data_IF_556110717397
#
_entry.id   IF_556110717397
#
_cell.length_a   1.000
_cell.length_b   1.000
_cell.length_c   1.000
_cell.angle_alpha   90.00
_cell.angle_beta   90.00
_cell.angle_gamma   90.00
#
_symmetry.space_group_name_H-M   'P 1'
#
loop_
_entity.id
_entity.type
_entity.pdbx_description
1 polymer ?
#
# COMPACT_ATOMS: atom_id res chain seq x y z
N UNK A 1 37.55 78.50 33.22
CA UNK A 1 38.16 77.91 32.11
C UNK A 1 38.22 76.44 32.40
N UNK A 2 37.55 75.52 33.46
CA UNK A 2 37.37 74.20 33.37
C UNK A 2 35.71 73.94 32.75
N UNK A 3 35.90 72.20 32.30
CA UNK A 3 34.61 71.91 31.56
C UNK A 3 33.61 71.03 32.83
N UNK A 4 32.34 71.15 32.29
CA UNK A 4 31.64 70.18 32.95
C UNK A 4 31.53 68.97 32.20
N UNK A 5 31.80 68.20 32.82
CA UNK A 5 31.30 66.27 32.42
C UNK A 5 29.49 66.35 32.84
N UNK A 6 29.32 66.01 31.78
CA UNK A 6 27.85 65.22 31.75
C UNK A 6 27.85 64.15 31.72
N UNK A 7 27.25 63.64 33.10
CA UNK A 7 27.04 62.29 33.00
C UNK A 7 25.77 61.88 32.82
N UNK A 8 25.39 61.14 31.61
CA UNK A 8 24.14 60.38 31.91
C UNK A 8 23.44 59.31 32.72
N UNK A 9 21.85 59.87 32.99
CA UNK A 9 21.41 59.55 33.54
C UNK A 9 21.13 57.90 33.49
N UNK A 10 21.50 57.22 34.36
CA UNK A 10 20.95 55.12 33.89
C UNK A 10 19.85 55.45 34.31
N UNK A 11 19.35 54.80 33.16
CA UNK A 11 17.47 54.71 32.80
C UNK A 11 17.80 53.44 33.29
N UNK A 12 16.47 53.04 34.53
CA UNK A 12 16.08 51.45 35.26
C UNK A 12 15.64 50.88 34.05
N UNK A 13 16.18 49.77 34.23
CA UNK A 13 15.21 48.44 33.20
C UNK A 13 13.80 48.33 33.48
N UNK A 14 13.17 49.04 33.20
CA UNK A 14 11.66 48.76 32.79
C UNK A 14 11.24 47.41 32.79
N UNK A 15 10.21 46.72 33.56
CA UNK A 15 10.01 45.67 33.57
C UNK A 15 9.73 44.81 32.40
N UNK A 16 10.51 43.96 32.15
CA UNK A 16 10.60 42.73 30.81
C UNK A 16 9.83 41.67 31.20
N UNK A 17 9.37 41.21 32.31
CA UNK A 17 8.64 40.39 32.95
C UNK A 17 6.67 40.21 32.86
N UNK A 18 6.36 41.14 32.53
CA UNK A 18 4.63 41.68 32.21
C UNK A 18 4.40 40.90 30.75
N UNK A 19 5.71 40.73 29.58
CA UNK A 19 5.17 40.55 28.66
C UNK A 19 4.69 38.50 28.34
N UNK A 20 5.33 38.41 29.68
CA UNK A 20 5.36 36.58 29.18
C UNK A 20 4.22 35.62 29.74
N UNK A 21 3.19 36.40 29.79
CA UNK A 21 1.84 35.61 30.61
C UNK A 21 0.59 35.72 29.47
N UNK A 22 0.64 36.93 28.68
CA UNK A 22 -0.27 37.62 27.44
C UNK A 22 -0.04 36.49 26.70
N UNK A 23 0.97 36.11 25.94
CA UNK A 23 1.36 35.31 24.75
C UNK A 23 0.98 33.35 25.16
N UNK A 24 1.19 33.17 26.20
CA UNK A 24 1.11 32.00 27.00
C UNK A 24 0.21 30.85 26.12
N UNK A 25 0.38 29.77 25.17
CA UNK A 25 -0.50 29.52 24.53
C UNK A 25 -1.47 28.76 25.22
N UNK A 26 -1.75 28.15 26.81
CA UNK A 26 -2.38 27.64 27.97
C UNK A 26 -3.51 29.20 27.75
N UNK A 27 -2.69 30.36 28.45
CA UNK A 27 -3.81 31.40 28.26
C UNK A 27 -4.88 31.49 27.03
N UNK A 28 -4.33 31.48 25.93
CA UNK A 28 -5.35 31.22 24.84
C UNK A 28 -6.39 30.61 25.07
N UNK A 29 -6.35 29.12 25.67
CA UNK A 29 -7.44 27.92 26.25
C UNK A 29 -8.02 28.71 26.95
N UNK A 30 -7.63 29.02 28.31
CA UNK A 30 -8.67 30.04 28.92
C UNK A 30 -9.46 30.95 28.73
N UNK A 31 -8.83 31.61 28.26
CA UNK A 31 -10.01 32.83 27.34
C UNK A 31 -10.72 32.29 26.44
N UNK A 32 -10.35 31.43 25.59
CA UNK A 32 -11.83 30.65 24.42
C UNK A 32 -12.78 30.14 25.98
N UNK A 33 -12.09 29.60 26.60
CA UNK A 33 -13.43 28.76 27.66
C UNK A 33 -14.21 29.66 28.41
N UNK A 34 -13.64 31.18 28.47
CA UNK A 34 -14.41 31.91 29.19
C UNK A 34 -15.62 33.48 28.73
N UNK A 35 -14.99 32.50 26.73
CA UNK A 35 -15.91 33.76 25.65
C UNK A 35 -16.86 33.09 25.39
N UNK A 36 -17.87 33.80 25.45
CA UNK A 36 -19.01 33.08 24.53
C UNK A 36 -19.39 32.61 23.07
N UNK A 37 -20.18 31.65 22.81
CA UNK A 37 -19.98 31.17 21.03
C UNK A 37 -20.10 32.47 20.36
N UNK A 38 -19.05 32.77 19.35
CA UNK A 38 -18.97 34.24 18.69
C UNK A 38 -17.61 34.35 18.06
N UNK A 39 -17.54 35.39 17.06
CA UNK A 39 -16.24 35.68 16.64
C UNK A 39 -14.92 35.61 16.98
N UNK A 40 -15.23 36.11 18.41
CA UNK A 40 -14.13 36.23 19.33
C UNK A 40 -13.65 34.87 19.83
N UNK A 41 -14.14 34.54 20.39
CA UNK A 41 -14.04 32.95 20.29
C UNK A 41 -13.69 32.24 19.34
N UNK A 42 -13.92 32.16 18.06
CA UNK A 42 -13.22 31.87 16.81
C UNK A 42 -11.95 32.05 16.34
N UNK A 43 -11.80 33.06 16.66
CA UNK A 43 -10.36 33.64 16.72
C UNK A 43 -9.22 33.56 17.50
N UNK A 44 -10.08 33.04 18.83
CA UNK A 44 -8.86 32.14 20.14
C UNK A 44 -8.82 31.54 19.63
N UNK A 45 -9.30 30.65 19.25
CA UNK A 45 -9.11 29.01 18.77
C UNK A 45 -8.36 28.72 17.45
N UNK A 46 -8.48 29.18 16.55
CA UNK A 46 -7.57 29.06 15.79
C UNK A 46 -6.37 29.66 16.46
N UNK A 47 -6.08 30.89 17.36
CA UNK A 47 -4.58 31.28 17.81
C UNK A 47 -4.40 30.17 18.24
N UNK A 48 -4.79 29.55 19.21
CA UNK A 48 -4.65 28.82 19.55
C UNK A 48 -4.03 27.06 18.91
N UNK A 49 -4.85 26.59 18.33
CA UNK A 49 -4.21 25.99 17.32
C UNK A 49 -3.35 26.15 16.58
N UNK A 50 -3.07 27.65 16.02
CA UNK A 50 -1.91 28.02 15.51
C UNK A 50 -0.70 27.51 16.57
N UNK A 51 -0.52 28.40 17.82
CA UNK A 51 0.16 28.12 18.84
C UNK A 51 1.04 26.46 19.21
N UNK A 52 0.05 25.67 18.80
CA UNK A 52 0.19 24.34 19.10
C UNK A 52 0.75 23.42 17.98
N UNK A 53 0.96 23.98 16.32
CA UNK A 53 0.84 23.47 15.57
C UNK A 53 2.48 22.96 15.63
N UNK A 54 3.05 23.24 16.26
CA UNK A 54 5.10 22.78 16.24
C UNK A 54 4.55 21.60 16.82
N UNK A 55 3.61 21.25 18.15
CA UNK A 55 3.86 20.17 18.78
C UNK A 55 3.19 18.98 18.19
N UNK A 56 1.90 19.27 17.44
CA UNK A 56 1.95 18.26 16.66
C UNK A 56 2.20 17.84 15.27
N UNK A 57 3.33 18.60 14.90
CA UNK A 57 4.17 18.28 13.82
C UNK A 57 5.16 17.72 14.82
N UNK A 58 5.82 17.49 15.40
CA UNK A 58 6.58 16.99 16.12
C UNK A 58 6.26 15.69 16.70
N UNK A 59 4.87 15.47 17.06
CA UNK A 59 4.51 14.03 16.98
C UNK A 59 4.34 13.07 15.78
N UNK A 60 3.41 14.01 15.00
CA UNK A 60 3.74 13.37 13.53
C UNK A 60 5.21 12.28 13.33
N UNK A 61 6.12 13.33 13.60
CA UNK A 61 7.71 12.94 12.97
C UNK A 61 8.05 11.82 13.76
N UNK A 62 7.64 11.24 14.77
CA UNK A 62 7.90 9.88 15.83
C UNK A 62 7.55 9.05 14.98
N UNK A 63 6.79 9.14 13.96
CA UNK A 63 5.57 8.07 13.39
C UNK A 63 6.34 7.67 12.20
N UNK A 64 7.59 8.53 11.83
CA UNK A 64 7.96 8.31 9.88
C UNK A 64 8.93 7.16 9.62
N UNK A 65 8.02 6.61 8.64
CA UNK A 65 8.48 5.56 7.47
C UNK A 65 7.80 5.82 5.94
N UNK A 66 7.93 5.96 5.02
CA UNK A 66 8.69 6.51 3.90
C UNK A 66 8.38 7.98 3.89
N UNK A 67 9.25 8.73 2.94
CA UNK A 67 8.59 10.80 2.93
C UNK A 67 8.09 11.17 2.29
N UNK A 68 6.81 9.93 1.78
CA UNK A 68 5.57 10.08 1.08
C UNK A 68 4.36 10.36 2.61
N UNK A 69 4.47 9.90 3.42
CA UNK A 69 3.62 9.69 4.51
C UNK A 69 3.88 10.60 5.84
N UNK A 70 4.74 11.56 5.28
CA UNK A 70 4.95 12.57 6.58
C UNK A 70 3.89 13.77 6.40
N UNK A 71 3.98 14.50 5.31
CA UNK A 71 2.09 14.90 5.31
C UNK A 71 1.38 14.80 5.36
N UNK A 72 0.72 13.48 5.18
CA UNK A 72 -0.44 13.06 5.62
C UNK A 72 -0.51 13.39 7.08
N UNK A 73 0.55 12.12 8.01
CA UNK A 73 0.57 12.44 9.66
C UNK A 73 0.37 13.64 10.00
N UNK A 74 1.02 14.54 9.84
CA UNK A 74 1.06 15.71 10.27
C UNK A 74 -0.36 16.67 9.56
N UNK A 75 -0.97 16.12 8.62
CA UNK A 75 -2.17 16.23 8.57
C UNK A 75 -3.67 15.77 9.70
N UNK A 76 -3.21 14.50 9.83
CA UNK A 76 -3.92 14.11 10.95
C UNK A 76 -3.83 14.35 12.42
N UNK A 77 -2.13 14.87 12.45
CA UNK A 77 -2.04 15.29 14.04
C UNK A 77 -2.74 16.71 14.37
N UNK A 78 -2.66 17.34 13.14
CA UNK A 78 -3.64 18.86 12.93
C UNK A 78 -5.10 18.56 13.60
N UNK A 79 -5.82 17.04 12.90
CA UNK A 79 -7.06 17.08 13.21
C UNK A 79 -7.34 16.85 14.39
N UNK A 80 -6.15 15.59 15.05
CA UNK A 80 -6.15 15.50 16.53
C UNK A 80 -6.01 16.82 17.42
N UNK A 81 -5.09 17.88 17.15
CA UNK A 81 -4.87 19.05 17.77
C UNK A 81 -6.22 19.59 17.94
N UNK A 82 -7.08 19.66 16.45
CA UNK A 82 -8.12 20.37 16.67
C UNK A 82 -9.32 20.43 17.55
N UNK A 83 -9.34 18.76 17.72
CA UNK A 83 -10.45 18.23 18.42
C UNK A 83 -9.93 17.98 20.09
N UNK A 84 -8.58 18.46 20.07
CA UNK A 84 -8.21 18.28 21.61
C UNK A 84 -8.66 19.65 22.15
N UNK A 85 -8.40 20.68 21.10
CA UNK A 85 -8.71 22.09 21.11
C UNK A 85 -10.15 22.42 21.60
N UNK A 86 -11.17 21.78 20.67
CA UNK A 86 -12.51 21.51 20.58
C UNK A 86 -12.92 20.88 22.48
N UNK A 87 -12.27 20.02 22.34
CA UNK A 87 -13.05 19.37 23.68
C UNK A 87 -11.80 19.45 25.45
N UNK A 88 -11.09 20.23 25.14
CA UNK A 88 -10.26 20.29 26.49
C UNK A 88 -10.82 21.11 27.14
N UNK A 89 -11.10 20.96 28.69
CA UNK A 89 -11.79 21.39 29.89
C UNK A 89 -11.03 22.55 30.61
N UNK A 90 -10.51 23.69 30.46
CA UNK A 90 -9.44 24.19 31.62
C UNK A 90 -9.62 24.62 32.68
N UNK A 91 -10.95 24.26 33.37
CA UNK A 91 -11.36 24.26 34.65
C UNK A 91 -10.95 23.10 35.73
N UNK A 92 -10.91 21.65 34.69
CA UNK A 92 -10.09 20.47 35.54
C UNK A 92 -8.55 20.67 35.86
N UNK A 93 -7.93 21.65 35.47
CA UNK A 93 -6.38 21.82 36.38
C UNK A 93 -5.27 21.35 36.32
N UNK A 94 -5.23 20.65 34.97
CA UNK A 94 -4.42 19.56 34.62
C UNK A 94 -4.07 20.59 33.04
N UNK A 95 -2.79 20.60 32.54
CA UNK A 95 -1.99 21.38 31.53
C UNK A 95 -2.79 20.55 30.28
N UNK A 96 -2.42 21.62 28.59
CA UNK A 96 -3.24 21.24 28.02
C UNK A 96 -2.48 19.74 27.25
N UNK A 97 -1.16 19.72 27.26
CA UNK A 97 -0.73 18.68 26.64
C UNK A 97 -0.58 17.83 26.73
N UNK A 98 -0.97 17.30 28.30
CA UNK A 98 -1.25 16.38 29.25
C UNK A 98 -2.44 15.18 28.38
N UNK A 99 -3.52 16.27 28.05
CA UNK A 99 -4.65 15.65 27.42
C UNK A 99 -4.42 15.63 26.06
N UNK A 100 -3.92 16.71 25.32
CA UNK A 100 -3.80 16.85 23.87
C UNK A 100 -2.64 15.76 23.05
N UNK A 101 -1.24 15.65 24.12
CA UNK A 101 -0.87 14.68 23.42
C UNK A 101 -1.63 13.02 23.23
N UNK A 102 -2.18 12.06 24.11
CA UNK A 102 -2.66 11.02 23.95
C UNK A 102 -3.55 11.10 23.15
N UNK A 103 -4.56 12.13 22.76
CA UNK A 103 -5.37 12.42 21.59
C UNK A 103 -5.21 12.81 20.73
N UNK A 104 -3.89 13.28 20.15
CA UNK A 104 -2.75 13.29 19.02
C UNK A 104 -2.64 11.69 18.58
N UNK A 105 -2.07 11.45 19.67
CA UNK A 105 -1.27 10.61 18.96
C UNK A 105 -2.31 8.78 18.83
N UNK A 106 -3.55 8.72 19.84
CA UNK A 106 -4.69 8.22 19.13
C UNK A 106 -5.05 8.21 17.99
N UNK A 107 -5.19 9.43 17.73
CA UNK A 107 -5.65 9.68 16.00
C UNK A 107 -4.81 9.28 14.77
N UNK A 108 -3.26 9.32 15.49
CA UNK A 108 -2.15 8.96 14.80
C UNK A 108 -1.70 7.21 14.22
N UNK A 109 -2.38 7.02 15.34
CA UNK A 109 -1.90 5.26 15.64
C UNK A 109 -3.62 5.02 14.94
N UNK A 110 -4.72 5.28 15.12
CA UNK A 110 -5.87 4.85 14.17
C UNK A 110 -5.75 4.77 12.38
N UNK A 111 -5.05 6.02 12.53
CA UNK A 111 -4.85 6.83 10.83
C UNK A 111 -3.73 5.65 10.43
N UNK A 112 -2.55 5.11 11.03
CA UNK A 112 -1.90 4.42 10.65
C UNK A 112 -2.26 3.29 10.66
N UNK A 113 -3.22 2.65 11.55
CA UNK A 113 -4.01 1.20 11.62
C UNK A 113 -4.90 0.99 10.05
N UNK A 114 -5.41 1.84 10.06
CA UNK A 114 -6.78 1.90 8.77
C UNK A 114 -5.55 2.48 7.31
N UNK A 115 -4.70 2.91 7.02
CA UNK A 115 -4.47 3.03 5.97
C UNK A 115 -2.85 2.64 5.60
N UNK A 116 -2.52 2.22 6.54
CA UNK A 116 -0.79 1.34 6.23
C UNK A 116 -0.82 -0.02 5.51
N UNK A 117 -2.18 -0.39 5.25
CA UNK A 117 -2.42 -1.83 4.38
C UNK A 117 -2.94 -1.49 3.15
N UNK A 118 -2.04 -1.60 2.15
CA UNK A 118 -2.01 -1.27 0.88
C UNK A 118 -2.83 -2.66 0.07
N UNK A 119 -3.42 -3.48 1.22
CA UNK A 119 -4.42 -4.84 0.76
C UNK A 119 -5.91 -5.17 1.88
N UNK A 120 -6.84 -5.25 1.39
CA UNK A 120 -7.28 -5.54 2.43
C UNK A 120 -7.54 -6.83 3.08
N UNK A 121 -7.22 -6.51 4.57
CA UNK A 121 -6.26 -7.84 5.27
C UNK A 121 -7.44 -7.76 6.56
N UNK A 122 -8.04 -9.28 6.39
CA UNK A 122 -9.53 -9.29 7.65
C UNK A 122 -8.61 -8.92 9.20
N UNK A 123 -9.86 -8.40 9.81
CA UNK A 123 -9.42 -7.79 11.28
C UNK A 123 -8.49 -8.54 12.28
N UNK A 124 -8.56 -9.72 12.16
CA UNK A 124 -8.11 -10.97 12.80
C UNK A 124 -6.58 -11.41 12.67
N UNK A 125 -6.68 -11.22 10.84
CA UNK A 125 -5.01 -11.09 11.03
C UNK A 125 -4.16 -9.90 11.42
N UNK A 126 -5.35 -8.64 11.31
CA UNK A 126 -4.71 -7.30 11.82
C UNK A 126 -4.31 -7.29 13.56
N UNK A 127 -5.01 -8.01 14.11
CA UNK A 127 -5.27 -7.94 15.71
C UNK A 127 -3.86 -9.33 15.93
N UNK A 128 -3.62 -9.96 15.19
CA UNK A 128 -2.76 -11.01 15.62
C UNK A 128 -1.05 -10.59 15.15
N UNK A 129 -1.37 -9.54 14.29
CA UNK A 129 0.21 -9.18 13.45
C UNK A 129 0.94 -8.84 14.91
N UNK A 130 0.64 -7.95 15.87
CA UNK A 130 0.99 -7.32 17.24
C UNK A 130 1.74 -8.60 17.83
N UNK A 131 0.85 -9.43 18.11
CA UNK A 131 1.41 -10.60 18.87
C UNK A 131 2.34 -11.17 17.99
N UNK A 132 2.60 -11.61 16.84
CA UNK A 132 3.39 -12.19 15.99
C UNK A 132 4.87 -11.26 15.70
N UNK A 133 4.75 -9.74 15.86
CA UNK A 133 5.64 -8.60 15.83
C UNK A 133 6.52 -9.00 16.93
N UNK A 134 5.60 -8.89 18.09
CA UNK A 134 6.55 -8.71 19.38
C UNK A 134 7.18 -10.07 19.42
N UNK A 135 6.77 -11.57 19.00
CA UNK A 135 6.89 -12.45 19.49
C UNK A 135 8.16 -12.78 18.76
N UNK A 136 8.56 -11.87 17.41
CA UNK A 136 9.98 -12.18 16.34
C UNK A 136 10.95 -11.37 16.95
N UNK A 137 10.30 -10.09 17.96
CA UNK A 137 11.31 -9.28 18.30
C UNK A 137 11.92 -10.12 20.13
N UNK A 138 10.94 -10.52 20.48
CA UNK A 138 11.59 -11.26 21.96
C UNK A 138 12.61 -12.67 21.27
N UNK A 139 12.06 -13.37 20.19
CA UNK A 139 13.18 -14.54 19.58
C UNK A 139 13.77 -13.67 19.13
N UNK A 140 14.29 -12.79 18.07
CA UNK A 140 15.51 -11.89 18.04
C UNK A 140 16.41 -11.69 19.07
N UNK A 141 16.02 -11.08 20.22
CA UNK A 141 16.95 -10.99 21.98
C UNK A 141 17.47 -12.18 22.52
N UNK A 142 16.54 -13.34 21.78
CA UNK A 142 17.61 -14.73 22.13
C UNK A 142 18.70 -15.36 21.17
N UNK A 143 18.46 -14.02 20.11
CA UNK A 143 19.63 -14.47 18.96
C UNK A 143 19.39 -15.18 17.78
N UNK A 144 18.14 -15.48 17.87
CA UNK A 144 17.69 -16.60 16.60
C UNK A 144 17.62 -15.37 15.31
N UNK A 145 17.99 -15.77 14.56
CA UNK A 145 18.57 -14.74 12.98
C UNK A 145 16.75 -14.66 12.89
N UNK A 146 15.93 -13.24 11.86
CA UNK A 146 15.06 -13.29 11.42
C UNK A 146 14.00 -13.08 12.49
N UNK A 147 13.93 -13.23 13.77
CA UNK A 147 12.74 -13.30 14.68
C UNK A 147 12.38 -14.99 14.53
N UNK A 148 13.30 -15.71 14.18
CA UNK A 148 12.40 -17.22 14.69
C UNK A 148 12.01 -17.66 13.67
N UNK A 149 11.48 -19.14 13.20
CA UNK A 149 10.78 -19.57 12.23
C UNK A 149 9.55 -19.63 13.18
N UNK A 150 8.23 -19.84 11.60
CA UNK A 150 7.03 -20.21 12.26
C UNK A 150 6.66 -20.43 13.23
N UNK A 151 7.11 -21.82 13.55
CA UNK A 151 7.25 -22.79 14.35
C UNK A 151 7.62 -22.31 16.17
N UNK A 152 8.24 -21.63 15.97
CA UNK A 152 9.54 -20.45 17.07
C UNK A 152 8.20 -19.85 17.99
N UNK A 153 7.69 -19.07 16.63
CA UNK A 153 6.70 -18.21 17.13
C UNK A 153 5.41 -18.64 17.46
N UNK A 154 4.80 -19.68 16.48
CA UNK A 154 3.38 -20.77 17.08
C UNK A 154 3.76 -20.93 18.62
N UNK A 155 5.27 -21.65 19.15
CA UNK A 155 4.77 -22.14 20.55
C UNK A 155 5.10 -20.46 21.83
N UNK A 156 5.59 -19.61 21.13
CA UNK A 156 5.51 -18.57 21.86
C UNK A 156 4.03 -17.79 22.11
N UNK A 157 3.46 -17.81 21.21
CA UNK A 157 2.51 -16.76 20.90
C UNK A 157 0.93 -18.09 21.13
N UNK A 158 0.94 -19.61 21.01
CA UNK A 158 -0.15 -19.94 20.99
C UNK A 158 -1.34 -20.05 19.96
N UNK A 159 -0.55 -19.04 18.74
CA UNK A 159 -1.13 -18.81 17.54
C UNK A 159 -0.87 -20.32 16.68
N UNK A 160 -1.72 -20.54 15.84
CA UNK A 160 -1.71 -21.60 14.56
C UNK A 160 -0.30 -21.39 13.69
N UNK A 161 0.47 -22.12 12.97
CA UNK A 161 1.31 -21.87 12.00
C UNK A 161 0.61 -21.26 10.80
N UNK A 162 -0.35 -21.76 10.50
CA UNK A 162 -1.01 -21.40 8.73
C UNK A 162 -1.50 -20.00 9.43
N UNK A 163 -1.93 -19.44 10.48
CA UNK A 163 -2.73 -18.21 11.15
C UNK A 163 -1.15 -17.10 10.83
N UNK A 164 -0.20 -17.55 11.17
CA UNK A 164 1.25 -17.60 11.29
C UNK A 164 1.39 -16.70 9.99
N UNK A 165 1.73 -17.49 9.05
CA UNK A 165 1.92 -17.49 7.67
C UNK A 165 1.40 -16.51 7.56
N UNK A 166 -0.21 -16.83 7.60
CA UNK A 166 -0.92 -15.74 6.80
C UNK A 166 -0.67 -14.25 7.31
N UNK A 167 -0.31 -13.79 8.50
CA UNK A 167 0.34 -12.56 9.25
C UNK A 167 1.32 -12.19 8.53
N UNK A 168 2.63 -13.38 8.49
CA UNK A 168 3.40 -12.90 8.04
C UNK A 168 3.69 -12.30 6.51
N UNK A 169 2.87 -13.08 5.84
CA UNK A 169 2.78 -12.52 4.12
C UNK A 169 1.54 -11.20 4.29
N UNK A 170 0.91 -10.86 4.72
CA UNK A 170 0.04 -9.79 5.25
C UNK A 170 1.18 -8.05 5.72
N UNK A 171 2.29 -8.98 6.17
CA UNK A 171 3.03 -8.06 7.30
C UNK A 171 4.00 -7.73 5.59
N UNK A 172 4.90 -8.58 5.02
CA UNK A 172 5.43 -8.14 3.53
C UNK A 172 4.36 -7.51 2.59
N UNK A 173 3.25 -7.68 3.00
CA UNK A 173 2.72 -6.86 1.38
C UNK A 173 2.39 -5.85 2.29
N UNK A 174 2.59 -5.10 3.51
CA UNK A 174 2.57 -3.26 3.91
C UNK A 174 4.00 -2.46 3.51
N UNK A 175 4.51 -3.00 2.24
CA UNK A 175 5.70 -2.47 2.03
C UNK A 175 5.76 -3.20 0.13
N UNK A 176 5.08 -3.15 -0.71
CA UNK A 176 4.91 -3.74 -1.76
C UNK A 176 6.40 -2.96 -2.70
N UNK A 177 6.92 -3.43 -3.30
CA UNK A 177 7.94 -3.68 -4.03
C UNK A 177 7.69 -2.38 -5.48
N UNK A 178 8.77 -2.03 -5.87
CA UNK A 178 7.69 -0.78 -6.75
C UNK A 178 8.88 -1.61 -7.99
N UNK A 179 7.09 -1.95 -8.87
CA UNK A 179 7.60 -2.50 -10.22
C UNK A 179 8.50 -1.97 -11.11
N UNK A 180 8.91 -0.48 -11.16
CA UNK A 180 10.28 0.05 -11.30
C UNK A 180 11.34 -0.02 -10.83
N UNK A 181 11.60 -0.49 -9.51
CA UNK A 181 12.64 -0.72 -8.73
C UNK A 181 13.68 -1.42 -9.37
N UNK A 182 14.90 -0.95 -9.67
CA UNK A 182 16.29 -1.14 -10.84
C UNK A 182 16.76 -2.08 -9.89
N UNK A 183 17.10 -3.31 -10.22
CA UNK A 183 17.98 -4.08 -9.78
C UNK A 183 18.73 -4.84 -10.50
N UNK A 184 19.80 -5.43 -10.15
CA UNK A 184 21.37 -6.00 -10.42
C UNK A 184 22.49 -5.46 -10.36
N UNK A 185 23.37 -5.95 -10.99
CA UNK A 185 24.83 -5.29 -11.25
C UNK A 185 25.20 -3.65 -11.94
N UNK A 186 24.15 -3.53 -12.68
CA UNK A 186 23.97 -2.68 -13.72
C UNK A 186 22.87 -1.42 -13.57
N UNK A 187 22.23 -1.99 -12.84
CA UNK A 187 20.92 -1.14 -12.30
C UNK A 187 20.17 -0.78 -13.71
N UNK A 188 20.21 -1.53 -14.48
CA UNK A 188 19.81 -1.36 -15.63
C UNK A 188 17.88 -1.98 -16.00
N UNK A 189 17.86 -3.06 -15.15
CA UNK A 189 16.45 -3.35 -15.32
C UNK A 189 15.57 -3.59 -14.06
N UNK A 190 14.51 -2.95 -14.49
CA UNK A 190 13.75 -2.87 -13.65
C UNK A 190 13.21 -4.33 -13.40
N UNK A 191 12.28 -4.12 -12.05
CA UNK A 191 11.73 -5.26 -11.35
C UNK A 191 10.38 -6.16 -12.38
N UNK A 192 10.22 -5.23 -12.96
CA UNK A 192 8.99 -5.64 -14.37
C UNK A 192 9.21 -6.05 -15.41
N UNK A 193 10.69 -5.87 -15.63
CA UNK A 193 11.36 -6.35 -16.62
C UNK A 193 12.13 -8.04 -16.23
N UNK A 194 12.14 -7.85 -15.31
CA UNK A 194 12.55 -9.62 -14.57
C UNK A 194 11.82 -10.71 -14.25
N UNK A 195 10.10 -10.21 -14.44
CA UNK A 195 8.93 -11.18 -13.98
C UNK A 195 8.61 -11.59 -15.44
N UNK A 196 9.43 -12.76 -15.72
CA UNK A 196 8.52 -13.40 -16.91
C UNK A 196 6.89 -14.17 -17.16
N UNK A 197 6.20 -13.93 -17.82
CA UNK A 197 5.35 -14.47 -18.47
C UNK A 197 5.10 -15.59 -18.69
N UNK A 198 3.77 -16.77 -18.47
CA UNK A 198 3.18 -17.83 -18.95
C UNK A 198 3.22 -17.38 -20.80
N UNK A 199 3.82 -18.49 -21.68
CA UNK A 199 4.02 -18.16 -22.88
C UNK A 199 2.92 -19.10 -23.45
N UNK A 200 1.21 -18.81 -23.12
CA UNK A 200 0.67 -19.95 -24.19
C UNK A 200 1.26 -19.96 -25.74
N UNK A 201 2.02 -19.70 -26.27
CA UNK A 201 2.74 -20.26 -27.98
C UNK A 201 3.10 -21.82 -26.98
N UNK A 202 4.15 -21.71 -26.02
CA UNK A 202 4.97 -22.70 -25.51
C UNK A 202 3.54 -23.78 -25.54
N UNK A 203 2.84 -24.08 -24.98
CA UNK A 203 1.45 -24.82 -24.83
C UNK A 203 1.15 -25.13 -25.72
N UNK A 204 1.00 -24.61 -27.16
CA UNK A 204 0.27 -24.89 -28.22
C UNK A 204 1.45 -25.70 -29.34
N UNK A 205 2.72 -25.31 -29.25
CA UNK A 205 3.68 -26.31 -29.56
C UNK A 205 3.37 -27.82 -29.76
N UNK A 206 3.03 -28.58 -28.51
CA UNK A 206 3.09 -29.70 -27.92
C UNK A 206 2.04 -30.22 -28.97
N UNK A 207 0.98 -29.59 -29.08
CA UNK A 207 -0.53 -30.11 -29.49
C UNK A 207 -0.23 -29.80 -30.87
N UNK A 208 0.43 -28.60 -31.67
CA UNK A 208 0.87 -28.29 -33.23
C UNK A 208 1.46 -29.54 -33.77
N UNK A 209 2.69 -29.92 -33.04
CA UNK A 209 3.87 -31.06 -33.70
C UNK A 209 2.95 -32.18 -33.86
N UNK A 210 1.66 -33.00 -32.54
CA UNK A 210 1.52 -33.64 -32.61
C UNK A 210 -0.23 -33.66 -33.58
N UNK A 211 -0.51 -32.40 -33.92
CA UNK A 211 -1.40 -32.73 -34.38
C UNK A 211 -0.78 -32.25 -36.34
N UNK A 212 0.22 -31.97 -36.50
CA UNK A 212 1.03 -32.27 -37.99
C UNK A 212 1.16 -33.71 -38.06
N UNK A 213 1.86 -34.36 -37.20
CA UNK A 213 2.15 -35.95 -38.05
C UNK A 213 0.63 -36.49 -37.55
N UNK A 214 0.00 -35.85 -37.05
CA UNK A 214 -2.02 -36.97 -37.34
C UNK A 214 -2.11 -36.46 -38.71
N UNK A 215 -1.75 -35.38 -39.08
CA UNK A 215 -2.58 -34.67 -40.12
C UNK A 215 -1.95 -35.50 -41.56
N UNK A 216 -0.75 -35.42 -41.86
CA UNK A 216 0.11 -37.22 -42.25
C UNK A 216 -1.02 -38.27 -42.60
N UNK A 217 -1.24 -38.42 -41.94
CA UNK A 217 -2.15 -40.16 -41.61
C UNK A 217 -3.38 -39.85 -42.52
N UNK A 218 -3.73 -38.62 -42.71
CA UNK A 218 -5.08 -38.40 -43.56
C UNK A 218 -4.73 -39.06 -45.05
N UNK A 219 -5.79 -39.16 -45.13
CA UNK A 219 -5.88 -39.69 -46.94
C UNK A 219 -5.23 -38.07 -47.32
N UNK A 220 -4.96 -38.22 -49.15
CA UNK A 220 -4.21 -37.32 -49.63
C UNK A 220 -5.15 -36.14 -49.92
N UNK A 221 -6.94 -36.91 -50.59
CA UNK A 221 -7.66 -35.76 -50.84
C UNK A 221 -7.88 -34.92 -49.40
N UNK A 222 -8.19 -35.70 -48.69
CA UNK A 222 -8.72 -35.03 -47.16
C UNK A 222 -7.49 -33.89 -46.83
N UNK A 223 -6.05 -34.27 -46.39
CA UNK A 223 -5.41 -33.17 -46.50
C UNK A 223 -5.20 -32.22 -46.97
N UNK A 224 -5.31 -32.33 -48.72
CA UNK A 224 -5.79 -31.35 -49.54
C UNK A 224 -6.64 -30.24 -49.12
N UNK A 225 -7.97 -30.84 -48.91
CA UNK A 225 -8.74 -30.13 -48.60
C UNK A 225 -9.09 -29.63 -47.22
N UNK A 226 -8.24 -29.85 -46.45
CA UNK A 226 -7.94 -29.21 -44.70
C UNK A 226 -7.09 -28.15 -45.41
N UNK A 227 -5.74 -28.49 -45.77
CA UNK A 227 -5.12 -27.09 -46.94
C UNK A 227 -5.47 -26.33 -47.05
N UNK A 228 -6.66 -25.92 -48.07
CA UNK A 228 -6.89 -25.51 -48.91
C UNK A 228 -7.99 -24.49 -48.05
N UNK A 229 -8.59 -25.23 -46.87
CA UNK A 229 -9.89 -24.66 -46.25
C UNK A 229 -8.99 -23.97 -45.04
N UNK A 230 -8.31 -24.58 -44.34
CA UNK A 230 -8.07 -23.87 -42.87
C UNK A 230 -6.33 -23.20 -43.40
N UNK A 231 -5.04 -23.34 -43.95
CA UNK A 231 -4.34 -22.55 -44.30
C UNK A 231 -4.46 -21.51 -45.41
N UNK A 232 -5.04 -21.83 -46.92
CA UNK A 232 -5.21 -20.93 -47.60
C UNK A 232 -6.41 -20.00 -47.57
N UNK A 233 -7.66 -20.34 -46.53
CA UNK A 233 -8.59 -20.02 -46.60
C UNK A 233 -9.50 -19.79 -47.36
N UNK A 234 -9.79 -20.76 -48.29
CA UNK A 234 -10.61 -20.97 -49.16
C UNK A 234 -12.44 -21.12 -48.67
N UNK A 235 -12.95 -20.70 -49.25
CA UNK A 235 -14.53 -21.32 -48.89
C UNK A 235 -14.86 -22.13 -49.76
N UNK A 236 -15.63 -23.35 -49.00
CA UNK A 236 -16.14 -24.68 -49.33
C UNK A 236 -16.31 -24.72 -51.00
N UNK A 237 -17.06 -23.59 -51.27
CA UNK A 237 -17.22 -23.41 -53.16
C UNK A 237 -15.78 -23.31 -53.84
N UNK A 238 -14.98 -22.56 -53.31
CA UNK A 238 -13.28 -22.41 -54.34
C UNK A 238 -12.97 -23.83 -53.95
N UNK A 239 -12.97 -24.45 -52.90
CA UNK A 239 -12.12 -25.72 -52.26
C UNK A 239 -13.07 -26.67 -53.56
N UNK A 240 -14.49 -27.03 -53.63
CA UNK A 240 -14.67 -27.65 -54.56
C UNK A 240 -14.67 -27.54 -55.70
N UNK A 241 -14.48 -26.37 -56.69
CA UNK A 241 -14.18 -25.89 -57.37
C UNK A 241 -12.83 -26.45 -58.06
N UNK A 242 -11.81 -26.08 -57.28
CA UNK A 242 -10.31 -26.85 -57.64
C UNK A 242 -10.08 -28.27 -57.32
N UNK A 243 -11.12 -28.76 -56.45
CA UNK A 243 -11.02 -30.24 -56.40
C UNK A 243 -11.88 -31.05 -57.63
N UNK A 244 -13.13 -30.60 -58.12
CA UNK A 244 -13.41 -30.77 -58.89
C UNK A 244 -14.64 -31.87 -58.20
N UNK A 245 -15.46 -31.29 -57.11
CA UNK A 245 -16.45 -32.14 -56.66
C UNK A 245 -17.43 -31.06 -56.18
N UNK A 246 -18.63 -31.35 -55.51
CA UNK A 246 -19.91 -30.79 -55.07
C UNK A 246 -19.18 -29.48 -54.01
N UNK A 247 -19.87 -28.68 -53.29
CA UNK A 247 -19.59 -28.32 -52.16
C UNK A 247 -19.69 -29.53 -50.75
N UNK A 248 -20.73 -29.70 -50.51
CA UNK A 248 -21.51 -30.99 -49.67
C UNK A 248 -21.01 -31.53 -49.87
N UNK A 249 -20.07 -32.52 -50.66
CA UNK A 249 -18.90 -32.76 -50.50
C UNK A 249 -17.79 -32.71 -49.51
N UNK A 250 -17.22 -31.23 -50.25
CA UNK A 250 -16.21 -30.57 -49.82
C UNK A 250 -16.43 -30.46 -48.34
N UNK A 251 -17.64 -30.51 -47.31
CA UNK A 251 -18.12 -30.37 -46.28
C UNK A 251 -18.35 -31.63 -45.59
N UNK A 252 -18.37 -32.50 -45.86
CA UNK A 252 -18.71 -33.97 -45.83
C UNK A 252 -16.88 -34.25 -45.82
N UNK A 253 -16.04 -34.20 -46.21
CA UNK A 253 -14.32 -34.49 -45.77
C UNK A 253 -13.95 -33.86 -44.97
N UNK A 254 -14.40 -32.30 -44.57
CA UNK A 254 -13.60 -31.51 -43.70
C UNK A 254 -14.30 -32.30 -42.90
N UNK A 255 -15.80 -32.51 -42.18
CA UNK A 255 -15.99 -33.10 -41.15
C UNK A 255 -15.72 -33.91 -41.39
N UNK A 256 -15.22 -35.63 -41.77
CA UNK A 256 -14.90 -36.65 -41.78
C UNK A 256 -13.66 -36.39 -40.84
N UNK A 257 -12.87 -35.73 -42.33
CA UNK A 257 -11.16 -35.45 -41.40
C UNK A 257 -11.10 -34.72 -40.15
N UNK A 258 -11.50 -33.52 -39.70
CA UNK A 258 -11.26 -33.32 -38.35
C UNK A 258 -11.97 -34.37 -37.22
N UNK A 259 -13.20 -34.79 -37.64
CA UNK A 259 -13.55 -36.31 -36.49
C UNK A 259 -12.42 -36.85 -36.16
N UNK A 260 -11.87 -37.66 -37.48
CA UNK A 260 -10.40 -38.47 -37.38
C UNK A 260 -9.20 -38.05 -36.72
N UNK A 261 -8.83 -36.70 -36.73
CA UNK A 261 -8.03 -36.21 -36.10
C UNK A 261 -8.20 -35.80 -34.73
N UNK A 262 -9.79 -35.14 -34.37
CA UNK A 262 -10.49 -35.23 -32.82
C UNK A 262 -9.82 -36.50 -32.45
N UNK A 263 -10.69 -37.86 -32.85
CA UNK A 263 -10.24 -38.71 -32.20
C UNK A 263 -8.28 -39.53 -31.87
N UNK A 264 -8.57 -39.43 -32.92
CA UNK A 264 -6.72 -39.69 -32.70
C UNK A 264 -5.95 -38.77 -32.13
N UNK A 265 -6.14 -37.20 -31.83
CA UNK A 265 -5.44 -36.75 -30.66
C UNK A 265 -6.13 -37.31 -29.49
N UNK A 266 -7.16 -37.31 -28.79
CA UNK A 266 -7.55 -37.71 -27.45
C UNK A 266 -7.44 -38.74 -26.79
N UNK A 267 -7.24 -39.98 -28.29
CA UNK A 267 -6.67 -41.61 -27.53
C UNK A 267 -5.54 -41.76 -27.84
N UNK A 268 -4.54 -41.02 -27.99
CA UNK A 268 -3.34 -41.11 -28.52
C UNK A 268 -2.41 -40.38 -27.17
#
# INVERSE_FOLDING_TARGET
MVQEEQSPDVAQPRDARSRSSQDDPESLLHRMAACAPGPEREALRVAAITAFLPVARRLARRYGSPVDSREDLYQVACLGLVRAVDRFQADRGHAFLSYAVPTIDGELKRHLRDHTWHVHVPRTVQERHRQVRRAQEELRRTGLPHGGSTREIALLTGIPEADIRLVLRADAARNPLSVDEQRGPERGTSLAESLGAEDAALERVTDKLALDALVLRLPERERRVLNLYFVECLTQREVADIIGVSQMHVSRLLRRACATLRHSFLDG
#
